data_IF_522330006015
#
_entry.id   IF_522330006015
#
_cell.length_a   1.000
_cell.length_b   1.000
_cell.length_c   1.000
_cell.angle_alpha   90.00
_cell.angle_beta   90.00
_cell.angle_gamma   90.00
#
_symmetry.space_group_name_H-M   'P 1'
#
loop_
_entity.id
_entity.type
_entity.pdbx_description
1 polymer ?
#
# COMPACT_ATOMS: atom_id res chain seq x y z
N UNK A 1 14.10 8.77 56.14
CA UNK A 1 13.78 10.14 54.90
C UNK A 1 13.99 9.11 53.76
N UNK A 2 12.57 8.93 52.86
CA UNK A 2 12.93 8.57 51.50
C UNK A 2 12.65 9.44 50.67
N UNK A 3 13.49 9.14 49.82
CA UNK A 3 13.80 10.85 48.44
C UNK A 3 12.83 9.95 47.39
N UNK A 4 11.38 10.38 47.38
CA UNK A 4 10.67 10.64 46.06
C UNK A 4 11.32 11.01 44.72
N UNK A 5 11.86 10.13 43.78
CA UNK A 5 12.31 10.57 42.15
C UNK A 5 10.92 10.65 41.87
N UNK A 6 11.40 12.16 41.51
CA UNK A 6 10.30 13.01 40.95
C UNK A 6 10.23 12.20 39.13
N UNK A 7 9.26 11.31 38.78
CA UNK A 7 9.45 11.49 37.83
C UNK A 7 9.02 12.90 36.80
N UNK A 8 9.35 13.09 36.27
CA UNK A 8 9.00 14.67 35.24
C UNK A 8 8.79 13.89 33.96
N UNK A 9 7.11 14.42 34.59
CA UNK A 9 6.35 14.10 32.82
C UNK A 9 6.87 14.46 31.78
N UNK A 10 6.56 14.34 30.50
CA UNK A 10 6.88 14.84 29.55
C UNK A 10 7.10 16.21 29.49
N UNK A 11 7.67 17.29 28.68
CA UNK A 11 8.11 18.38 28.92
C UNK A 11 6.95 18.70 28.41
N UNK A 12 6.31 19.49 28.48
CA UNK A 12 5.48 20.39 28.19
C UNK A 12 5.87 21.19 27.07
N UNK A 13 5.42 21.67 25.88
CA UNK A 13 6.03 22.24 25.19
C UNK A 13 6.72 21.75 23.43
N UNK A 14 6.56 20.19 23.06
CA UNK A 14 6.71 19.62 22.31
C UNK A 14 5.30 19.01 21.52
N UNK A 15 5.36 19.72 20.43
CA UNK A 15 4.18 19.16 19.46
C UNK A 15 4.43 17.84 18.87
N UNK A 16 4.14 16.48 19.27
CA UNK A 16 4.64 15.91 18.30
C UNK A 16 3.81 15.55 17.08
N UNK A 17 3.39 16.88 16.70
CA UNK A 17 2.97 16.71 14.77
C UNK A 17 3.81 18.20 14.81
N UNK A 18 4.86 18.46 15.05
CA UNK A 18 5.60 19.60 14.25
C UNK A 18 6.44 19.33 13.02
N UNK A 19 5.78 19.79 12.17
CA UNK A 19 5.59 19.48 10.83
C UNK A 19 7.53 19.47 10.16
N UNK A 20 8.43 19.73 10.70
CA UNK A 20 9.78 19.92 10.43
C UNK A 20 10.75 18.32 11.07
N UNK A 21 9.76 17.38 11.34
CA UNK A 21 9.87 16.13 11.81
C UNK A 21 9.65 15.25 10.99
N UNK A 22 9.02 15.27 9.86
CA UNK A 22 8.50 14.04 9.07
C UNK A 22 9.92 13.87 8.16
N UNK A 23 10.12 12.36 7.98
CA UNK A 23 11.54 12.39 6.80
C UNK A 23 11.55 12.40 5.70
N UNK A 24 11.92 13.50 5.37
CA UNK A 24 11.80 14.27 3.89
C UNK A 24 12.24 13.84 2.98
N UNK A 25 13.62 12.54 3.15
CA UNK A 25 14.38 12.15 1.94
C UNK A 25 13.36 10.77 1.52
N UNK A 26 13.00 9.89 2.94
CA UNK A 26 12.26 8.33 2.38
C UNK A 26 10.81 8.52 2.54
N UNK A 27 10.15 9.50 2.75
CA UNK A 27 8.87 10.17 2.32
C UNK A 27 8.89 10.55 0.46
N UNK A 28 9.88 11.37 0.10
CA UNK A 28 10.32 11.94 -1.18
C UNK A 28 10.19 11.10 -1.95
N UNK A 29 11.18 9.62 -2.14
CA UNK A 29 11.15 8.50 -2.72
C UNK A 29 9.86 7.73 -2.59
N UNK A 30 9.52 7.31 -1.80
CA UNK A 30 8.23 6.72 -1.98
C UNK A 30 6.87 7.48 -2.33
N UNK A 31 7.11 8.68 -2.23
CA UNK A 31 6.14 9.81 -3.17
C UNK A 31 6.29 9.62 -4.64
N UNK A 32 7.73 9.71 -5.00
CA UNK A 32 8.38 9.27 -6.40
C UNK A 32 7.84 8.43 -6.89
N UNK A 33 8.09 7.07 -6.36
CA UNK A 33 7.54 5.93 -6.64
C UNK A 33 6.34 5.71 -6.79
N UNK A 34 5.38 6.13 -5.92
CA UNK A 34 4.11 6.25 -6.30
C UNK A 34 3.22 6.88 -7.36
N UNK A 35 3.83 8.17 -7.45
CA UNK A 35 4.18 8.84 -8.82
C UNK A 35 4.29 8.48 -9.95
N UNK A 36 5.41 7.42 -10.28
CA UNK A 36 5.61 6.92 -11.42
C UNK A 36 4.85 5.60 -11.67
N UNK A 37 4.29 4.88 -10.32
CA UNK A 37 3.10 3.71 -11.04
C UNK A 37 1.97 4.36 -11.47
N UNK A 38 1.45 5.85 -10.56
CA UNK A 38 0.47 6.62 -11.14
C UNK A 38 0.37 7.23 -12.79
N UNK A 39 1.29 7.64 -13.11
CA UNK A 39 1.70 7.88 -14.42
C UNK A 39 1.47 6.52 -15.19
N UNK A 40 2.08 5.31 -15.14
CA UNK A 40 2.33 4.36 -15.88
C UNK A 40 0.77 4.16 -16.08
N UNK A 41 -0.24 3.94 -14.60
CA UNK A 41 -1.39 3.57 -14.95
C UNK A 41 -2.29 4.55 -15.76
N UNK A 42 -2.03 6.02 -15.51
CA UNK A 42 -2.63 6.46 -16.68
C UNK A 42 -2.25 6.66 -18.10
N UNK A 43 -1.16 6.36 -18.42
CA UNK A 43 -0.71 6.31 -19.59
C UNK A 43 -1.12 4.60 -20.24
N UNK A 44 -1.25 3.76 -19.77
CA UNK A 44 -1.52 2.79 -20.24
C UNK A 44 -3.25 3.00 -20.50
N UNK A 45 -3.71 3.52 -19.32
CA UNK A 45 -5.65 3.74 -19.31
C UNK A 45 -5.64 4.31 -21.17
N UNK A 46 -4.76 5.72 -21.20
CA UNK A 46 -4.77 6.13 -22.18
C UNK A 46 -4.42 5.09 -23.82
N UNK A 47 -2.85 4.74 -23.29
CA UNK A 47 -2.08 3.90 -24.51
C UNK A 47 -1.83 2.75 -23.99
N UNK A 48 -2.46 1.59 -24.19
CA UNK A 48 -2.41 0.40 -23.37
C UNK A 48 -1.16 -0.21 -23.66
N UNK A 49 -0.99 -0.24 -24.65
CA UNK A 49 0.30 -0.85 -25.75
C UNK A 49 1.88 -0.30 -25.27
N UNK A 50 1.84 1.07 -24.60
CA UNK A 50 2.77 1.62 -24.16
C UNK A 50 4.02 0.94 -23.79
N UNK A 51 3.89 0.11 -23.21
CA UNK A 51 4.90 -0.86 -22.16
C UNK A 51 5.01 -2.51 -22.51
N UNK A 52 4.12 -2.50 -23.57
CA UNK A 52 4.02 -3.94 -23.98
C UNK A 52 2.71 -4.64 -24.25
N UNK A 53 2.34 -5.33 -24.79
CA UNK A 53 1.08 -6.39 -25.09
C UNK A 53 0.39 -6.72 -24.01
N UNK A 54 1.30 -6.66 -22.73
CA UNK A 54 0.89 -7.73 -21.81
C UNK A 54 0.20 -6.36 -20.12
N UNK A 55 0.93 -5.26 -20.80
CA UNK A 55 0.74 -4.03 -19.50
C UNK A 55 -0.44 -4.10 -18.90
N UNK A 56 -1.49 -4.29 -19.18
CA UNK A 56 -2.76 -4.03 -18.82
C UNK A 56 -2.84 -5.66 -17.93
N UNK A 57 -2.78 -6.43 -18.31
CA UNK A 57 -2.95 -7.64 -17.49
C UNK A 57 -1.53 -7.66 -16.18
N UNK A 58 -0.51 -7.32 -16.31
CA UNK A 58 0.43 -6.96 -15.05
C UNK A 58 0.15 -5.84 -14.47
N UNK A 59 -0.70 -5.04 -14.59
CA UNK A 59 -1.08 -3.87 -14.01
C UNK A 59 -2.35 -4.38 -12.94
N UNK A 60 -2.96 -4.97 -13.70
CA UNK A 60 -4.55 -5.44 -12.79
C UNK A 60 -3.55 -6.69 -11.82
N UNK A 61 -2.77 -7.41 -11.80
CA UNK A 61 -2.22 -7.94 -11.05
C UNK A 61 -1.16 -7.43 -10.14
N UNK A 62 -0.36 -6.06 -10.72
CA UNK A 62 0.14 -5.34 -9.79
C UNK A 62 -1.32 -5.26 -8.49
N UNK A 63 -2.31 -4.86 -8.81
CA UNK A 63 -3.16 -4.31 -8.03
C UNK A 63 -4.22 -5.33 -7.14
N UNK A 64 -3.57 -6.48 -7.95
CA UNK A 64 -4.27 -7.64 -6.83
C UNK A 64 -3.36 -8.04 -5.78
N UNK A 65 -1.77 -8.14 -5.99
CA UNK A 65 -0.82 -8.10 -5.01
C UNK A 65 -0.59 -6.60 -4.02
N UNK A 66 -1.10 -5.55 -4.36
CA UNK A 66 -1.00 -4.66 -3.65
C UNK A 66 -2.10 -4.84 -2.22
N UNK A 67 -3.13 -5.16 -2.72
CA UNK A 67 -4.12 -5.88 -1.89
C UNK A 67 -3.77 -6.29 -0.54
N UNK A 68 -3.17 -7.23 -1.06
CA UNK A 68 -1.89 -8.23 -0.18
C UNK A 68 -0.96 -8.20 0.54
N UNK A 69 -0.13 -6.79 -0.32
CA UNK A 69 1.10 -6.06 0.65
C UNK A 69 0.34 -5.39 1.76
N UNK A 70 -0.59 -4.39 1.57
CA UNK A 70 -1.17 -3.44 2.20
C UNK A 70 -1.86 -4.02 3.59
N UNK A 71 -2.50 -5.13 3.33
CA UNK A 71 -2.82 -6.18 4.35
C UNK A 71 -2.31 -6.79 5.21
N UNK A 72 -1.08 -7.56 4.81
CA UNK A 72 0.01 -8.14 5.27
C UNK A 72 0.73 -7.25 6.32
N UNK A 73 0.85 -5.48 6.07
CA UNK A 73 1.62 -4.77 6.85
C UNK A 73 0.81 -4.56 7.87
N UNK A 74 -0.19 -4.16 7.95
CA UNK A 74 -1.73 -4.25 9.33
C UNK A 74 -1.18 -5.56 10.46
N UNK A 75 -1.20 -6.87 9.75
CA UNK A 75 -1.44 -8.04 10.27
C UNK A 75 0.12 -8.31 10.91
N UNK A 76 1.51 -7.84 10.27
CA UNK A 76 2.56 -8.36 10.69
C UNK A 76 3.02 -6.43 11.74
N UNK A 77 2.32 -5.31 11.96
CA UNK A 77 2.48 -4.72 12.19
C UNK A 77 1.56 -5.18 13.81
N UNK A 78 0.80 -5.86 13.67
CA UNK A 78 -0.36 -6.62 15.27
C UNK A 78 0.57 -7.68 15.60
N UNK A 79 1.36 -8.13 15.02
CA UNK A 79 2.08 -9.39 15.32
C UNK A 79 3.42 -8.85 16.20
N UNK A 80 3.73 -8.14 15.56
CA UNK A 80 4.85 -7.35 16.49
C UNK A 80 4.37 -6.71 17.38
N UNK A 81 3.33 -5.98 17.68
CA UNK A 81 2.54 -5.19 18.68
C UNK A 81 2.63 -6.45 19.75
N UNK A 82 1.89 -7.78 19.53
CA UNK A 82 1.60 -8.37 20.40
C UNK A 82 2.61 -8.82 21.27
N UNK A 83 1.84 -8.66 23.22
CA UNK A 83 2.68 -8.91 23.93
C UNK A 83 3.13 -10.73 24.52
N UNK A 84 3.95 -11.31 23.31
CA UNK A 84 3.87 -12.57 23.55
C UNK A 84 5.48 -13.23 23.64
N UNK A 85 5.73 -14.33 23.93
CA UNK A 85 7.16 -14.82 23.64
C UNK A 85 7.84 -14.57 22.44
N UNK A 86 9.13 -14.37 22.75
CA UNK A 86 9.43 -14.33 20.95
C UNK A 86 9.07 -15.70 20.22
N UNK A 87 9.60 -16.77 20.64
CA UNK A 87 9.18 -18.35 19.92
C UNK A 87 7.79 -18.01 19.08
N UNK A 88 6.92 -17.79 20.05
CA UNK A 88 5.40 -16.71 19.32
C UNK A 88 5.01 -16.51 18.62
N UNK A 89 5.42 -15.40 18.76
CA UNK A 89 5.96 -13.87 17.85
C UNK A 89 6.47 -14.50 16.33
N UNK A 90 7.92 -14.87 16.37
CA UNK A 90 8.19 -15.92 15.00
C UNK A 90 7.28 -17.12 14.64
N UNK A 91 6.66 -17.49 15.45
CA UNK A 91 5.39 -18.51 14.62
C UNK A 91 4.91 -17.67 14.00
N UNK A 92 3.99 -16.64 14.55
CA UNK A 92 3.08 -15.76 14.20
C UNK A 92 3.60 -15.07 12.43
N UNK A 93 4.72 -14.36 12.77
CA UNK A 93 5.10 -13.99 11.45
C UNK A 93 5.33 -14.78 10.24
N UNK A 94 5.84 -16.06 10.69
CA UNK A 94 5.68 -17.50 9.95
C UNK A 94 4.31 -17.56 9.21
N UNK A 95 3.54 -18.00 9.85
CA UNK A 95 2.52 -18.13 9.94
C UNK A 95 1.66 -17.41 8.71
N UNK A 96 2.11 -15.74 8.68
CA UNK A 96 1.47 -14.55 8.25
C UNK A 96 2.11 -14.90 7.01
N UNK A 97 3.31 -14.98 6.83
CA UNK A 97 3.86 -15.24 5.75
C UNK A 97 3.59 -16.61 5.07
N UNK A 98 3.37 -17.70 5.63
CA UNK A 98 2.85 -18.71 4.72
C UNK A 98 1.49 -18.42 4.14
N UNK A 99 1.02 -17.75 4.61
CA UNK A 99 -0.97 -17.59 4.53
C UNK A 99 -0.87 -16.36 3.47
N UNK A 100 0.21 -15.69 3.54
CA UNK A 100 0.06 -14.82 2.25
C UNK A 100 1.12 -15.39 0.86
N UNK A 101 1.47 -16.16 0.86
CA UNK A 101 2.50 -16.77 0.01
C UNK A 101 1.14 -18.20 -1.00
N UNK A 102 -0.07 -18.27 -0.12
CA UNK A 102 -1.09 -18.93 -0.90
C UNK A 102 -1.62 -18.08 -1.78
N UNK A 103 -2.14 -16.88 -1.49
CA UNK A 103 -2.43 -15.40 -2.84
C UNK A 103 -1.69 -15.09 -3.53
N UNK A 104 -0.18 -15.56 -3.50
CA UNK A 104 0.98 -14.97 -4.65
C UNK A 104 1.09 -16.13 -5.56
N UNK A 105 0.85 -17.80 -5.11
CA UNK A 105 0.68 -18.97 -6.13
C UNK A 105 -0.62 -18.75 -6.52
N UNK A 106 -1.72 -18.45 -5.55
CA UNK A 106 -2.76 -18.09 -6.81
C UNK A 106 -3.00 -17.14 -7.70
N UNK A 107 -2.55 -16.30 -7.30
CA UNK A 107 -2.42 -14.97 -8.72
C UNK A 107 -1.40 -15.93 -9.79
N UNK A 108 -0.38 -16.12 -8.94
CA UNK A 108 0.64 -16.82 -10.29
C UNK A 108 -0.01 -17.57 -11.29
N UNK A 109 -0.87 -19.05 -10.58
CA UNK A 109 -1.54 -19.59 -11.71
C UNK A 109 -2.24 -18.96 -12.45
N UNK A 110 -3.46 -18.14 -11.54
CA UNK A 110 -4.42 -17.60 -12.61
C UNK A 110 -3.93 -16.53 -13.51
N UNK A 111 -2.76 -16.49 -13.61
CA UNK A 111 -2.06 -15.15 -14.66
C UNK A 111 -1.11 -16.24 -15.77
N UNK A 112 -1.40 -17.48 -15.50
CA UNK A 112 -0.09 -18.10 -15.99
C UNK A 112 1.68 -17.58 -16.02
N UNK A 113 2.04 -16.41 -15.57
CA UNK A 113 3.15 -15.61 -15.04
C UNK A 113 3.13 -15.70 -14.12
N UNK A 114 4.69 -16.43 -13.66
CA UNK A 114 5.81 -16.22 -12.46
C UNK A 114 6.14 -15.33 -12.02
N UNK A 115 6.68 -14.46 -13.02
CA UNK A 115 7.97 -13.72 -13.23
C UNK A 115 7.78 -12.37 -11.99
N UNK A 116 6.63 -11.52 -12.33
CA UNK A 116 5.72 -10.76 -11.70
C UNK A 116 5.32 -11.14 -10.25
N UNK A 117 4.94 -12.08 -10.19
CA UNK A 117 4.34 -12.83 -8.56
C UNK A 117 5.86 -13.00 -7.63
N UNK A 118 7.13 -13.61 -8.48
CA UNK A 118 8.47 -13.58 -7.93
C UNK A 118 8.85 -12.35 -7.33
N UNK A 119 9.26 -11.20 -8.38
CA UNK A 119 9.53 -10.35 -7.87
C UNK A 119 8.92 -9.72 -6.93
N UNK A 120 7.46 -10.01 -6.78
CA UNK A 120 6.60 -9.29 -5.85
C UNK A 120 7.13 -9.85 -4.29
N UNK A 121 6.82 -11.72 -4.58
CA UNK A 121 7.69 -12.24 -3.29
C UNK A 121 8.49 -11.92 -2.62
N UNK A 122 9.56 -11.52 -3.89
CA UNK A 122 11.01 -10.52 -3.27
C UNK A 122 10.81 -9.66 -2.17
N UNK A 123 10.23 -8.71 -3.08
CA UNK A 123 9.92 -7.20 -2.30
C UNK A 123 9.13 -7.64 -1.00
N UNK A 124 8.43 -8.24 -1.07
CA UNK A 124 7.58 -8.68 0.58
C UNK A 124 8.53 -9.22 1.74
N UNK A 125 9.53 -10.39 0.88
CA UNK A 125 10.33 -10.49 1.63
C UNK A 125 11.29 -9.62 2.44
N UNK A 126 11.84 -8.38 1.55
CA UNK A 126 12.91 -7.42 1.70
C UNK A 126 12.24 -6.34 2.56
N UNK A 127 10.85 -6.30 2.65
CA UNK A 127 10.04 -5.58 3.50
C UNK A 127 9.89 -6.25 5.45
N UNK A 128 9.93 -7.38 5.35
CA UNK A 128 9.79 -8.47 6.10
C UNK A 128 11.08 -7.94 6.86
N UNK A 129 12.30 -8.42 6.03
CA UNK A 129 13.83 -8.46 6.35
C UNK A 129 13.70 -7.00 7.12
N UNK A 130 13.56 -6.04 6.56
CA UNK A 130 13.54 -4.64 6.70
C UNK A 130 13.16 -4.34 7.98
N UNK A 131 11.66 -4.72 8.25
CA UNK A 131 10.99 -4.32 9.71
C UNK A 131 11.25 -5.56 10.95
N UNK A 132 12.40 -6.37 10.76
CA UNK A 132 12.62 -7.37 11.52
C UNK A 132 13.67 -6.64 12.36
N UNK A 133 14.66 -6.27 10.98
CA UNK A 133 15.55 -5.42 11.59
C UNK A 133 15.81 -3.97 11.62
N UNK A 134 14.88 -2.92 11.96
CA UNK A 134 14.78 -1.66 12.05
C UNK A 134 14.71 -1.23 13.67
N UNK A 135 15.41 -0.22 14.06
CA UNK A 135 14.93 0.11 15.03
C UNK A 135 13.62 0.99 15.47
N UNK A 136 13.22 0.23 16.60
CA UNK A 136 11.56 1.64 16.52
C UNK A 136 11.57 2.65 17.31
N UNK A 137 11.48 3.78 16.48
CA UNK A 137 11.29 5.29 16.62
C UNK A 137 9.79 5.55 16.57
N UNK A 138 9.41 5.99 17.65
CA UNK A 138 7.77 6.69 17.70
C UNK A 138 7.79 7.71 16.40
N UNK A 139 8.75 8.47 16.49
CA UNK A 139 8.20 9.08 14.84
C UNK A 139 8.02 8.32 13.62
N UNK A 140 8.66 7.29 13.86
CA UNK A 140 8.86 6.25 12.32
C UNK A 140 7.59 5.05 12.53
N UNK A 141 6.97 4.63 13.68
CA UNK A 141 5.82 4.12 13.79
C UNK A 141 4.84 5.39 13.75
N UNK A 142 4.33 6.74 13.63
CA UNK A 142 3.40 7.39 13.50
C UNK A 142 3.63 7.44 12.08
N UNK A 143 4.28 7.72 11.19
CA UNK A 143 4.90 7.89 9.73
C UNK A 143 4.43 6.71 9.41
N UNK A 144 4.57 5.26 9.44
CA UNK A 144 4.38 3.83 9.27
C UNK A 144 2.61 3.87 9.48
N UNK A 145 1.85 4.51 10.66
CA UNK A 145 0.34 4.29 10.98
C UNK A 145 -0.47 5.03 9.53
N UNK A 146 0.04 6.46 9.50
CA UNK A 146 -0.63 7.01 8.70
C UNK A 146 -0.44 6.67 7.25
N UNK A 147 0.58 6.03 7.15
CA UNK A 147 1.14 5.51 5.52
C UNK A 147 -0.11 4.41 5.30
N UNK A 148 0.00 3.77 6.36
CA UNK A 148 -1.19 2.45 6.07
C UNK A 148 -2.11 3.21 6.08
N UNK A 149 -3.03 3.93 7.22
CA UNK A 149 -4.42 4.47 7.04
C UNK A 149 -5.16 4.62 5.85
N UNK A 150 -3.65 6.12 5.37
CA UNK A 150 -3.93 6.11 4.09
C UNK A 150 -3.88 5.42 2.54
N UNK A 151 -3.34 4.33 2.96
CA UNK A 151 -3.32 3.18 1.78
C UNK A 151 -4.89 2.86 2.12
N UNK A 152 -5.24 2.25 3.22
CA UNK A 152 -6.61 1.92 3.14
C UNK A 152 -7.64 2.14 3.09
N UNK A 153 -7.64 3.67 3.22
CA UNK A 153 -8.46 4.63 3.36
C UNK A 153 -9.03 4.76 1.36
N UNK A 154 -7.71 5.20 0.82
CA UNK A 154 -7.73 5.78 -0.87
C UNK A 154 -8.01 4.02 -1.45
N UNK A 155 -7.71 2.85 -1.29
CA UNK A 155 -7.80 1.32 -1.52
C UNK A 155 -9.52 1.35 -1.29
N UNK A 156 -9.84 1.76 -0.08
CA UNK A 156 -11.47 1.28 -0.45
C UNK A 156 -12.20 2.41 -0.88
N UNK A 157 -11.78 3.48 -0.93
CA UNK A 157 -12.40 4.61 -1.43
C UNK A 157 -12.45 4.50 -3.13
N UNK A 158 -11.19 4.46 -3.95
CA UNK A 158 -11.22 4.23 -5.14
C UNK A 158 -11.66 2.64 -5.77
N UNK A 159 -11.66 1.68 -4.77
CA UNK A 159 -11.99 0.45 -5.49
C UNK A 159 -13.63 0.61 -5.50
N UNK A 160 -14.29 1.08 -4.62
CA UNK A 160 -15.84 1.45 -4.40
C UNK A 160 -15.94 2.58 -5.81
N UNK A 161 -15.23 3.26 -5.90
CA UNK A 161 -15.70 4.38 -7.06
C UNK A 161 -15.90 3.55 -8.27
N UNK A 162 -14.54 2.70 -8.13
CA UNK A 162 -14.27 2.34 -9.86
C UNK A 162 -15.15 0.78 -10.04
N UNK A 163 -15.66 0.27 -9.27
CA UNK A 163 -16.68 -0.81 -9.43
C UNK A 163 -18.11 -0.16 -9.56
N UNK A 164 -18.88 0.73 -8.68
CA UNK A 164 -20.13 1.39 -8.60
C UNK A 164 -20.04 2.82 -10.06
N UNK A 165 -19.26 3.34 -10.11
CA UNK A 165 -19.43 4.20 -10.83
C UNK A 165 -18.68 4.12 -12.49
N UNK A 166 -19.95 4.06 -13.71
CA UNK A 166 -19.20 4.33 -14.56
C UNK A 166 -17.62 4.39 -14.67
N UNK A 167 -16.75 3.79 -15.70
CA UNK A 167 -15.47 4.22 -15.91
C UNK A 167 -14.91 4.48 -17.35
N UNK A 168 -14.48 5.20 -18.08
CA UNK A 168 -14.64 5.18 -19.11
C UNK A 168 -13.00 4.10 -19.76
N UNK A 169 -13.58 3.33 -21.08
CA UNK A 169 -12.75 2.68 -21.89
C UNK A 169 -11.48 3.09 -21.89
N UNK A 170 -11.38 4.71 -22.64
CA UNK A 170 -10.15 5.46 -22.93
C UNK A 170 -9.76 4.65 -24.21
N UNK A 171 -8.41 3.87 -24.04
CA UNK A 171 -7.32 3.36 -24.62
C UNK A 171 -7.98 1.46 -24.68
N UNK A 172 -8.50 1.58 -23.24
CA UNK A 172 -8.53 -0.42 -22.98
C UNK A 172 -9.82 -0.60 -23.60
N UNK A 173 -10.08 -0.73 -25.06
CA UNK A 173 -11.48 -1.63 -25.73
C UNK A 173 -11.37 -3.00 -25.01
N UNK A 174 -12.68 -3.43 -25.67
CA UNK A 174 -12.72 -4.84 -25.65
C UNK A 174 -11.83 -5.54 -26.26
N UNK A 175 -11.15 -5.10 -27.88
CA UNK A 175 -9.78 -5.40 -28.29
C UNK A 175 -8.73 -5.64 -27.75
N UNK A 176 -8.46 -4.63 -27.31
CA UNK A 176 -7.01 -4.68 -25.93
C UNK A 176 -7.25 -5.70 -25.00
N UNK A 177 -8.37 -5.41 -24.28
CA UNK A 177 -8.59 -6.75 -22.83
C UNK A 177 -8.64 -7.91 -23.92
N UNK A 178 -9.03 -8.23 -24.63
CA UNK A 178 -8.74 -9.69 -25.54
C UNK A 178 -7.52 -10.05 -25.47
N UNK A 179 -6.73 -9.31 -26.14
CA UNK A 179 -5.43 -9.35 -26.46
C UNK A 179 -4.68 -9.81 -25.17
N UNK A 180 -4.80 -9.08 -23.74
CA UNK A 180 -4.21 -9.79 -22.58
C UNK A 180 -4.20 -11.04 -22.11
N UNK A 181 -5.09 -12.08 -22.70
CA UNK A 181 -5.36 -13.39 -22.79
C UNK A 181 -5.59 -13.81 -21.13
N UNK A 182 -6.22 -13.15 -20.13
CA UNK A 182 -6.60 -13.04 -19.03
C UNK A 182 -6.90 -14.86 -19.10
N UNK A 183 -6.95 -15.90 -18.42
CA UNK A 183 -7.05 -17.39 -18.48
C UNK A 183 -8.07 -17.51 -17.24
N UNK A 184 -9.20 -15.98 -16.00
CA UNK A 184 -10.09 -16.34 -15.48
C UNK A 184 -10.79 -15.50 -15.77
N UNK A 185 -11.91 -15.15 -15.07
CA UNK A 185 -12.72 -14.21 -15.22
C UNK A 185 -13.20 -13.32 -13.90
N UNK A 186 -13.68 -12.38 -13.82
CA UNK A 186 -14.33 -11.44 -13.01
C UNK A 186 -14.46 -9.80 -13.24
N UNK A 187 -14.78 -8.86 -12.61
CA UNK A 187 -15.07 -7.84 -13.00
C UNK A 187 -14.01 -7.17 -13.40
N UNK A 188 -12.54 -7.33 -12.88
CA UNK A 188 -11.29 -6.25 -13.04
C UNK A 188 -10.79 -7.35 -14.57
N UNK A 189 -11.27 -8.52 -14.87
CA UNK A 189 -10.74 -9.07 -15.93
C UNK A 189 -11.61 -9.14 -17.29
N UNK A 190 -13.24 -8.79 -17.11
CA UNK A 190 -13.96 -8.64 -17.68
C UNK A 190 -14.10 -7.11 -17.94
N UNK A 191 -13.67 -5.96 -16.99
CA UNK A 191 -13.57 -4.48 -17.85
C UNK A 191 -12.56 -3.86 -17.46
N UNK A 192 -11.12 -4.71 -17.64
CA UNK A 192 -9.60 -4.13 -17.00
C UNK A 192 -9.63 -2.50 -17.24
N UNK A 193 -10.27 -1.81 -17.78
CA UNK A 193 -10.44 -0.54 -17.27
C UNK A 193 -10.40 -0.12 -15.70
N UNK A 194 -11.61 -0.60 -15.18
CA UNK A 194 -11.61 -0.20 -14.38
C UNK A 194 -10.45 -0.07 -13.10
N UNK A 195 -10.01 -1.59 -13.07
CA UNK A 195 -8.45 -1.67 -12.21
C UNK A 195 -7.51 -1.03 -12.69
N UNK A 196 -7.31 -0.82 -13.74
CA UNK A 196 -6.10 0.47 -14.40
C UNK A 196 -6.45 2.00 -14.06
N UNK A 197 -7.81 2.42 -14.04
CA UNK A 197 -8.16 3.69 -13.17
C UNK A 197 -7.87 3.68 -11.63
N UNK A 198 -8.75 2.68 -11.43
CA UNK A 198 -8.20 2.30 -9.81
C UNK A 198 -6.68 2.48 -9.30
N UNK A 199 -5.98 1.75 -10.12
CA UNK A 199 -4.52 2.35 -9.80
C UNK A 199 -4.13 3.48 -10.06
N UNK A 200 -4.45 4.37 -10.94
CA UNK A 200 -4.36 5.81 -11.22
C UNK A 200 -4.73 6.48 -10.19
N UNK A 201 -5.98 6.51 -9.65
CA UNK A 201 -6.55 7.16 -8.08
C UNK A 201 -5.81 6.86 -7.29
N UNK A 202 -5.33 5.51 -7.06
CA UNK A 202 -5.01 4.61 -5.58
C UNK A 202 -3.34 5.38 -5.53
N UNK A 203 -2.45 5.20 -6.64
CA UNK A 203 -1.24 5.22 -6.38
C UNK A 203 -0.84 7.01 -6.81
N UNK A 204 -1.90 7.57 -7.26
CA UNK A 204 -2.00 9.28 -7.16
C UNK A 204 -2.11 9.72 -5.96
N UNK A 205 -3.19 9.04 -5.39
CA UNK A 205 -3.47 9.66 -3.76
C UNK A 205 -2.60 9.18 -2.94
N UNK A 206 -1.69 8.28 -2.73
CA UNK A 206 -0.61 8.39 -2.37
C UNK A 206 0.44 8.68 -2.32
N UNK A 207 0.80 9.27 -3.97
CA UNK A 207 1.47 9.85 -4.11
C UNK A 207 1.89 11.01 -3.61
N UNK A 208 0.35 12.18 -3.56
CA UNK A 208 -0.01 13.37 -3.14
C UNK A 208 0.07 13.50 -1.31
N UNK A 209 -0.34 12.38 -0.70
CA UNK A 209 -0.13 11.96 0.50
C UNK A 209 1.59 11.93 1.15
N UNK A 210 2.03 11.37 0.66
CA UNK A 210 3.17 10.70 0.54
C UNK A 210 4.31 12.14 0.77
N UNK A 211 4.28 12.80 -0.41
CA UNK A 211 4.80 14.40 -0.97
C UNK A 211 4.21 15.10 0.18
N UNK A 212 2.89 15.24 0.45
CA UNK A 212 2.55 16.37 1.47
C UNK A 212 2.85 16.16 2.97
N UNK A 213 3.75 14.81 3.56
CA UNK A 213 3.74 14.30 4.92
C UNK A 213 2.39 14.33 5.42
N UNK A 214 1.31 13.68 4.65
CA UNK A 214 0.09 13.62 5.19
C UNK A 214 -0.38 14.66 5.82
N UNK A 215 0.20 15.94 5.78
CA UNK A 215 -0.37 16.99 6.44
C UNK A 215 -1.94 16.87 6.70
N UNK A 216 -2.73 16.38 5.43
CA UNK A 216 -4.17 16.40 5.61
C UNK A 216 -4.89 15.65 6.54
N UNK A 217 -3.89 14.24 6.59
CA UNK A 217 -4.84 13.54 8.00
C UNK A 217 -4.46 14.24 9.34
N UNK A 218 -3.52 15.53 9.44
CA UNK A 218 -2.85 16.04 10.81
C UNK A 218 -3.86 17.00 10.44
N UNK A 219 -4.63 17.99 9.92
CA UNK A 219 -5.95 18.98 9.98
C UNK A 219 -6.97 18.35 10.37
N UNK A 220 -7.01 17.32 10.06
CA UNK A 220 -8.47 16.55 9.97
C UNK A 220 -8.92 16.02 11.36
N UNK A 221 -7.56 15.13 12.11
CA UNK A 221 -7.54 14.79 13.40
C UNK A 221 -7.35 15.89 14.47
N UNK A 222 -6.89 17.66 13.95
CA UNK A 222 -6.52 18.64 14.99
C UNK A 222 -7.56 19.35 15.06
N UNK A 223 -9.03 19.31 13.86
CA UNK A 223 -10.41 19.89 13.71
C UNK A 223 -11.59 18.85 15.22
N UNK A 224 -11.48 19.33 16.00
CA UNK A 224 -12.31 18.30 17.01
C UNK A 224 -13.75 18.89 16.48
N UNK A 225 -14.63 17.46 16.21
CA UNK A 225 -15.75 17.66 15.59
C UNK A 225 -16.61 18.49 16.76
N UNK A 226 -17.24 19.63 16.40
CA UNK A 226 -17.73 20.41 17.15
C UNK A 226 -17.84 21.82 18.23
N UNK A 227 -16.51 22.13 16.69
CA UNK A 227 -16.46 24.59 17.30
C UNK A 227 -17.50 24.88 16.33
#
# INVERSE_FOLDING_TARGET
MTRSRNITGPSEGMDPYSPEKYPSEGSAISGLGYAAFSAMFIITWISPYTFGLKTVSYLTMMMLLEFIVMHSGAFLATAMAANVSRGKKSLNILGIGLFYSLFILGISLSFSDWLPALIFAGMIANRVITVLTAEAGEVRKSAANHSWAASALFYLLFVFATTLLPVPELGITSDVARAQEFTSSGLWVDEPQRVVAFGFLYFGALALSELSGYRWMIKMAGKKPGG
#
